data_IF_729491267958
#
_entry.id   IF_729491267958
#
_cell.length_a   1.000
_cell.length_b   1.000
_cell.length_c   1.000
_cell.angle_alpha   90.00
_cell.angle_beta   90.00
_cell.angle_gamma   90.00
#
_symmetry.space_group_name_H-M   'P 1'
#
loop_
_entity.id
_entity.type
_entity.pdbx_description
1 polymer ?
#
# COMPACT_ATOMS: atom_id res chain seq x y z
N UNK A 1 19.64 56.98 18.07
CA UNK A 1 20.38 57.12 16.59
C UNK A 1 20.40 55.66 16.12
N UNK A 2 20.44 54.54 16.93
CA UNK A 2 20.27 53.53 15.47
C UNK A 2 18.92 52.73 15.01
N UNK A 3 17.91 53.31 15.70
CA UNK A 3 16.44 53.28 14.90
C UNK A 3 16.05 54.21 13.51
N UNK A 4 17.00 55.22 13.46
CA UNK A 4 16.96 55.99 11.92
C UNK A 4 17.92 55.14 10.82
N UNK A 5 18.83 54.28 11.30
CA UNK A 5 19.43 53.74 10.39
C UNK A 5 18.61 52.32 9.68
N UNK A 6 17.86 51.85 10.52
CA UNK A 6 16.92 50.60 9.92
C UNK A 6 15.79 51.25 9.30
N UNK A 7 15.70 52.29 9.36
CA UNK A 7 14.19 52.75 9.00
C UNK A 7 14.90 53.00 7.34
N UNK A 8 16.04 52.89 6.84
CA UNK A 8 16.83 53.29 5.68
C UNK A 8 16.46 51.76 4.67
N UNK A 9 15.26 52.24 3.78
CA UNK A 9 14.64 51.46 2.22
C UNK A 9 15.16 50.21 2.73
N UNK A 10 13.95 49.10 3.05
CA UNK A 10 13.70 48.22 2.66
C UNK A 10 13.36 48.31 0.98
N UNK A 11 13.99 47.49 -0.17
CA UNK A 11 13.55 47.44 -1.22
C UNK A 11 12.96 46.88 -1.59
N UNK A 12 11.94 47.28 -1.95
CA UNK A 12 10.09 47.11 -2.23
C UNK A 12 10.43 45.97 -3.26
N UNK A 13 11.71 45.65 -4.37
CA UNK A 13 11.42 44.54 -4.94
C UNK A 13 12.42 43.44 -3.83
N UNK A 14 13.51 43.58 -3.04
CA UNK A 14 13.51 42.83 -1.35
C UNK A 14 12.55 41.75 -0.94
N UNK A 15 11.39 42.91 -0.57
CA UNK A 15 9.99 42.69 0.28
C UNK A 15 9.53 41.14 -0.67
N UNK A 16 9.29 41.70 -2.04
CA UNK A 16 8.47 41.21 -3.35
C UNK A 16 9.14 39.43 -2.82
N UNK A 17 10.61 39.81 -3.51
CA UNK A 17 10.97 37.98 -3.28
C UNK A 17 10.99 37.43 -1.99
N UNK A 18 11.28 38.30 -0.84
CA UNK A 18 11.13 37.54 -0.09
C UNK A 18 9.81 36.60 0.26
N UNK A 19 8.67 37.25 -0.06
CA UNK A 19 7.38 36.99 0.34
C UNK A 19 7.17 35.96 -0.82
N UNK A 20 8.00 35.88 -2.29
CA UNK A 20 7.94 34.43 -2.83
C UNK A 20 8.42 33.55 -2.42
N UNK A 21 9.60 33.94 -1.46
CA UNK A 21 10.26 32.39 -1.24
C UNK A 21 9.13 31.82 0.16
N UNK A 22 9.59 32.84 1.02
CA UNK A 22 7.96 32.12 1.99
C UNK A 22 6.77 31.42 1.12
N UNK A 23 6.33 32.12 -0.09
CA UNK A 23 5.25 31.33 -0.57
C UNK A 23 5.74 29.98 -1.05
N UNK A 24 6.52 30.25 -1.62
CA UNK A 24 7.17 28.62 -2.05
C UNK A 24 7.56 27.71 -1.38
N UNK A 25 8.45 27.96 -0.04
CA UNK A 25 8.50 26.97 0.77
C UNK A 25 7.51 27.03 1.71
N UNK A 26 6.44 27.53 2.09
CA UNK A 26 4.40 27.15 2.26
C UNK A 26 4.38 26.12 1.54
N UNK A 27 4.48 26.42 0.04
CA UNK A 27 3.56 25.17 -1.30
C UNK A 27 4.63 23.67 -0.90
N UNK A 28 5.88 23.85 -0.73
CA UNK A 28 6.84 22.75 -0.32
C UNK A 28 6.42 21.92 0.51
N UNK A 29 6.17 22.95 1.90
CA UNK A 29 5.66 22.24 3.10
C UNK A 29 4.32 21.56 2.99
N UNK A 30 3.66 22.16 2.41
CA UNK A 30 2.06 21.79 2.25
C UNK A 30 1.86 20.43 1.40
N UNK A 31 3.06 20.57 0.36
CA UNK A 31 2.72 19.38 -0.64
C UNK A 31 3.87 18.29 -0.57
N UNK A 32 4.24 18.08 0.66
CA UNK A 32 4.71 17.72 1.50
C UNK A 32 5.99 17.27 0.62
N UNK A 33 6.93 17.77 -0.32
CA UNK A 33 7.53 17.59 -1.52
C UNK A 33 9.02 16.70 -0.80
N UNK A 34 9.29 17.07 -0.23
CA UNK A 34 10.91 16.28 0.23
C UNK A 34 10.53 14.89 0.64
N UNK A 35 9.39 14.17 1.64
CA UNK A 35 8.66 13.01 2.03
C UNK A 35 8.45 12.53 0.84
N UNK A 36 7.82 13.08 -0.40
CA UNK A 36 7.12 11.99 -1.50
C UNK A 36 8.54 12.40 -2.20
N UNK A 37 9.36 12.90 -2.34
CA UNK A 37 10.45 12.84 -3.15
C UNK A 37 11.48 11.62 -3.21
N UNK A 38 11.44 11.45 -1.35
CA UNK A 38 12.01 10.77 -1.14
C UNK A 38 11.89 9.20 -0.85
N UNK A 39 10.31 9.60 -0.70
CA UNK A 39 9.30 8.00 -1.13
C UNK A 39 9.54 7.15 -2.63
N UNK A 40 9.87 8.31 -3.10
CA UNK A 40 9.99 7.92 -4.88
C UNK A 40 11.45 7.35 -5.27
N UNK A 41 12.62 8.01 -4.69
CA UNK A 41 14.11 7.62 -4.87
C UNK A 41 14.32 6.66 -4.47
N UNK A 42 14.19 6.38 -3.20
CA UNK A 42 14.42 5.20 -2.10
C UNK A 42 13.36 4.00 -2.01
N UNK A 43 12.01 4.04 -2.41
CA UNK A 43 11.28 2.76 -1.84
C UNK A 43 11.04 2.17 -3.16
N UNK A 44 10.63 0.98 -3.89
CA UNK A 44 10.61 0.61 -4.43
C UNK A 44 8.87 0.65 -5.11
N UNK A 45 8.52 0.36 -6.38
CA UNK A 45 6.94 0.57 -7.11
C UNK A 45 6.26 0.01 -5.84
N UNK A 46 6.67 -1.51 -5.62
CA UNK A 46 5.75 -1.85 -4.95
C UNK A 46 5.45 -2.03 -3.55
N UNK A 47 6.72 -1.34 -2.80
CA UNK A 47 6.26 -0.82 -1.26
C UNK A 47 5.69 0.30 -1.71
N UNK A 48 5.72 1.51 -2.54
CA UNK A 48 4.80 2.54 -2.53
C UNK A 48 3.08 1.98 -3.34
N UNK A 49 3.33 1.01 -4.03
CA UNK A 49 1.75 0.44 -3.74
C UNK A 49 1.24 -0.11 -2.78
N UNK A 50 2.08 -1.02 -2.12
CA UNK A 50 1.06 -2.10 -0.61
C UNK A 50 0.77 -0.37 0.56
N UNK A 51 1.63 0.42 0.13
CA UNK A 51 1.77 1.32 1.48
C UNK A 51 0.41 1.97 1.42
N UNK A 52 0.09 2.32 -0.10
CA UNK A 52 -0.89 3.78 -0.65
C UNK A 52 -2.19 2.69 -0.03
N UNK A 53 -2.25 1.74 -0.08
CA UNK A 53 -3.73 0.57 0.30
C UNK A 53 -3.80 0.41 1.71
N UNK A 54 -2.64 0.72 2.44
CA UNK A 54 -2.79 1.23 3.78
C UNK A 54 -4.23 2.23 4.29
N UNK A 55 -4.21 3.07 3.55
CA UNK A 55 -4.97 4.54 3.60
C UNK A 55 -6.25 4.08 2.42
N UNK A 56 -6.33 3.41 1.55
CA UNK A 56 -7.20 3.66 0.49
C UNK A 56 -8.79 2.87 1.00
N UNK A 57 -9.77 3.58 1.45
CA UNK A 57 -11.29 3.19 1.70
C UNK A 57 -11.63 2.30 0.62
N UNK A 58 -11.82 2.18 -0.27
CA UNK A 58 -12.27 1.62 -1.50
C UNK A 58 -11.61 -0.02 -1.75
N UNK A 59 -10.38 -0.33 -0.98
CA UNK A 59 -9.83 -1.52 -1.71
C UNK A 59 -9.04 -1.85 -0.77
N UNK A 60 -8.62 -1.39 0.26
CA UNK A 60 -7.92 -1.47 2.01
C UNK A 60 -6.46 -2.40 1.33
N UNK A 61 -5.97 -2.39 2.27
CA UNK A 61 -4.70 -3.76 2.66
C UNK A 61 -5.45 -4.89 2.80
N UNK A 62 -5.91 -5.25 4.19
CA UNK A 62 -6.67 -6.31 4.41
C UNK A 62 -8.52 -5.90 4.70
N UNK A 63 -9.08 -4.76 3.60
CA UNK A 63 -10.53 -4.56 3.54
C UNK A 63 -10.92 -4.47 2.08
N UNK A 64 -12.71 -4.70 1.99
CA UNK A 64 -12.89 -4.96 0.66
C UNK A 64 -12.24 -5.81 -0.31
N UNK A 65 -11.58 -5.33 -1.59
CA UNK A 65 -10.67 -6.59 -2.50
C UNK A 65 -9.66 -6.36 -1.65
N UNK A 66 -8.85 -6.17 -0.88
CA UNK A 66 -7.54 -6.16 -0.20
C UNK A 66 -6.60 -6.22 -0.92
N UNK A 67 -6.43 -5.55 -2.12
CA UNK A 67 -5.58 -5.12 -2.57
C UNK A 67 -3.75 -5.10 -2.11
N UNK A 68 -3.52 -4.51 -1.13
CA UNK A 68 -2.90 -3.95 -0.38
C UNK A 68 -2.22 -5.69 0.02
N UNK A 69 -3.26 -6.77 0.65
CA UNK A 69 -2.59 -7.67 1.36
C UNK A 69 -2.17 -8.60 0.18
N UNK A 70 -2.96 -8.74 -1.22
CA UNK A 70 -2.11 -9.73 -1.94
C UNK A 70 -1.11 -9.27 -2.89
N UNK A 71 -0.78 -8.10 -2.88
CA UNK A 71 0.11 -7.44 -3.47
C UNK A 71 1.75 -7.33 -2.42
N UNK A 72 1.12 -7.70 -1.05
CA UNK A 72 2.21 -7.92 -0.06
C UNK A 72 2.45 -9.56 -0.71
N UNK A 73 1.72 -10.09 -0.07
CA UNK A 73 1.69 -11.66 -0.60
C UNK A 73 2.69 -11.99 -1.69
N UNK A 74 2.13 -11.55 -2.83
CA UNK A 74 3.04 -11.35 -3.94
C UNK A 74 4.83 -11.22 -4.09
N UNK A 75 4.67 -10.28 -3.39
CA UNK A 75 5.89 -9.62 -3.20
C UNK A 75 6.87 -9.96 -1.99
N UNK A 76 6.50 -10.52 -0.75
CA UNK A 76 6.89 -10.98 0.17
C UNK A 76 7.39 -12.32 -0.27
N UNK A 77 6.23 -13.05 -0.77
CA UNK A 77 6.40 -14.64 -1.06
C UNK A 77 6.66 -14.81 -2.47
N UNK A 78 7.32 -14.03 -2.92
CA UNK A 78 7.83 -14.08 -4.83
C UNK A 78 8.26 -15.65 -4.72
N UNK A 79 9.30 -15.86 -4.01
CA UNK A 79 10.13 -17.33 -4.30
C UNK A 79 9.26 -18.36 -3.88
N UNK A 80 8.31 -18.29 -3.79
CA UNK A 80 7.66 -19.31 -2.68
C UNK A 80 6.51 -19.34 -3.94
N UNK A 81 5.86 -18.56 -4.34
CA UNK A 81 4.73 -18.56 -5.58
C UNK A 81 5.09 -19.58 -6.64
N UNK A 82 4.55 -20.28 -7.24
CA UNK A 82 4.56 -20.74 -8.64
C UNK A 82 4.90 -19.68 -9.68
N UNK A 83 5.86 -19.86 -10.65
CA UNK A 83 5.62 -19.08 -11.87
C UNK A 83 4.72 -18.86 -12.85
N UNK A 84 4.07 -19.80 -13.10
CA UNK A 84 2.60 -20.12 -14.21
C UNK A 84 1.76 -19.95 -13.13
N UNK A 85 1.46 -20.17 -12.04
CA UNK A 85 0.22 -20.77 -11.12
C UNK A 85 0.23 -19.12 -10.39
N UNK A 86 -1.20 -19.15 -10.04
CA UNK A 86 -1.60 -18.14 -8.64
C UNK A 86 -2.25 -18.82 -7.54
N UNK A 87 -2.33 -18.76 -6.69
CA UNK A 87 -2.59 -18.91 -5.07
C UNK A 87 -4.18 -18.99 -5.40
N UNK A 88 -5.28 -19.27 -4.87
CA UNK A 88 -6.85 -19.51 -4.72
C UNK A 88 -7.35 -18.35 -4.21
N UNK A 89 -7.40 -17.50 -4.30
CA UNK A 89 -8.06 -16.37 -3.94
C UNK A 89 -9.45 -16.51 -3.13
N UNK A 90 -9.96 -16.26 -1.75
CA UNK A 90 -11.45 -16.04 -1.37
C UNK A 90 -11.79 -15.07 -0.77
N UNK A 91 -12.56 -14.30 -1.45
CA UNK A 91 -13.00 -13.43 -0.66
C UNK A 91 -13.76 -13.13 0.16
N UNK A 92 -14.36 -13.00 1.28
CA UNK A 92 -14.86 -13.03 2.37
C UNK A 92 -16.15 -11.98 2.16
N UNK A 93 -15.56 -10.67 1.34
CA UNK A 93 -16.61 -9.69 1.55
C UNK A 93 -17.09 -9.77 0.17
N UNK A 94 -18.88 -10.12 0.08
CA UNK A 94 -19.40 -10.51 -0.81
C UNK A 94 -19.71 -9.03 -2.11
N UNK A 95 -19.75 -9.98 -3.12
CA UNK A 95 -19.83 -8.81 -4.26
C UNK A 95 -18.75 -8.12 -4.49
N UNK A 96 -17.54 -8.23 -4.55
CA UNK A 96 -15.96 -7.90 -4.45
C UNK A 96 -15.41 -8.64 -5.53
N UNK A 97 -15.17 -8.31 -6.69
CA UNK A 97 -14.11 -9.02 -8.07
C UNK A 97 -12.81 -9.15 -6.97
N UNK A 98 -12.44 -9.94 -6.98
CA UNK A 98 -10.67 -10.19 -6.51
C UNK A 98 -9.77 -10.03 -7.80
N UNK A 99 -9.03 -9.36 -7.21
CA UNK A 99 -7.86 -8.78 -7.82
C UNK A 99 -6.74 -9.37 -8.20
N UNK A 100 -7.15 -10.28 -8.96
CA UNK A 100 -6.35 -11.34 -9.98
C UNK A 100 -5.19 -10.77 -10.75
N UNK A 101 -5.84 -9.50 -11.20
CA UNK A 101 -4.25 -8.70 -12.17
C UNK A 101 -3.56 -8.66 -11.21
N UNK A 102 -3.51 -8.11 -9.92
CA UNK A 102 -2.09 -7.95 -9.39
C UNK A 102 -0.71 -8.59 -9.55
N UNK A 103 -1.36 -10.47 -9.86
CA UNK A 103 -0.13 -11.14 -10.18
C UNK A 103 0.37 -10.90 -11.78
N UNK A 104 -0.02 -10.28 -12.56
CA UNK A 104 0.16 -9.88 -14.01
C UNK A 104 0.39 -11.11 -14.66
N UNK A 105 -0.34 -11.76 -14.60
CA UNK A 105 -0.13 -13.13 -15.58
C UNK A 105 -1.55 -13.17 -16.31
N UNK A 106 -1.10 -13.68 -17.72
CA UNK A 106 -2.47 -14.00 -18.85
C UNK A 106 -2.77 -15.43 -18.68
N UNK A 107 -4.02 -15.44 -18.18
CA UNK A 107 -4.80 -16.76 -18.21
C UNK A 107 -4.32 -17.43 -17.41
N UNK A 108 -4.09 -17.13 -15.81
CA UNK A 108 -3.01 -17.77 -14.73
C UNK A 108 -4.19 -19.33 -14.51
N UNK A 109 -3.67 -20.15 -14.38
CA UNK A 109 -4.08 -21.59 -13.67
C UNK A 109 -3.88 -20.65 -12.27
N UNK A 110 -5.01 -21.82 -11.33
CA UNK A 110 -5.42 -21.71 -9.89
C UNK A 110 -4.59 -22.84 -9.48
N UNK A 111 -3.80 -22.32 -8.76
CA UNK A 111 -2.64 -23.28 -7.70
C UNK A 111 -3.65 -23.77 -6.50
N UNK A 112 -3.80 -25.46 -6.54
CA UNK A 112 -4.82 -26.24 -5.56
C UNK A 112 -3.82 -26.27 -4.06
N UNK A 113 -2.60 -26.03 -3.72
CA UNK A 113 -1.88 -26.24 -2.54
C UNK A 113 -1.70 -24.45 -1.98
N UNK A 114 -2.15 -23.25 -2.65
CA UNK A 114 -1.80 -22.06 -1.99
C UNK A 114 -3.19 -21.42 -2.03
N UNK A 115 -3.12 -20.89 -1.23
CA UNK A 115 -4.42 -20.19 -0.96
C UNK A 115 -4.44 -18.76 0.12
N UNK A 116 -5.04 -17.97 -0.63
CA UNK A 116 -4.97 -16.42 0.05
C UNK A 116 -6.63 -16.40 0.24
N UNK A 117 -6.89 -16.32 1.99
CA UNK A 117 -8.09 -15.67 2.34
C UNK A 117 -8.43 -14.45 2.85
N UNK A 118 -9.29 -13.45 2.37
CA UNK A 118 -9.28 -12.31 2.22
C UNK A 118 -10.76 -11.39 3.18
N UNK A 119 -10.20 -10.72 4.09
CA UNK A 119 -11.68 -10.12 4.82
C UNK A 119 -12.66 -11.23 5.71
N UNK A 120 -11.75 -12.29 5.96
CA UNK A 120 -12.10 -13.55 6.73
C UNK A 120 -12.66 -13.58 8.35
N UNK A 121 -13.68 -13.51 9.10
CA UNK A 121 -13.78 -14.11 10.56
C UNK A 121 -13.35 -15.63 10.55
N UNK A 122 -12.75 -15.99 10.97
CA UNK A 122 -12.54 -17.39 11.21
C UNK A 122 -13.81 -18.47 12.20
N UNK A 123 -14.41 -17.20 13.22
CA UNK A 123 -15.67 -17.99 13.89
C UNK A 123 -17.02 -17.76 13.46
N UNK A 124 -17.12 -17.04 12.54
CA UNK A 124 -18.26 -16.96 11.94
C UNK A 124 -18.31 -17.34 10.29
N UNK A 125 -17.20 -17.91 9.86
CA UNK A 125 -17.36 -18.48 8.22
C UNK A 125 -17.16 -19.67 8.25
N UNK A 126 -17.35 -20.51 9.35
CA UNK A 126 -17.05 -21.94 9.70
C UNK A 126 -15.98 -22.55 8.36
N UNK A 127 -15.14 -21.79 8.51
CA UNK A 127 -13.69 -22.16 7.52
C UNK A 127 -12.92 -23.17 8.12
N UNK A 128 -13.01 -24.27 8.01
CA UNK A 128 -12.10 -25.41 8.05
C UNK A 128 -10.66 -25.44 7.63
N UNK A 129 -9.83 -25.02 8.36
CA UNK A 129 -8.42 -24.56 8.02
C UNK A 129 -7.21 -25.53 8.81
N UNK A 130 -8.13 -26.98 9.36
CA UNK A 130 -7.02 -27.89 9.54
C UNK A 130 -6.23 -28.51 9.13
N UNK A 131 -6.10 -29.02 7.68
CA UNK A 131 -5.23 -29.33 6.69
C UNK A 131 -4.90 -28.08 5.86
N UNK A 132 -4.38 -27.00 6.81
CA UNK A 132 -3.74 -25.77 5.91
C UNK A 132 -2.61 -25.50 6.87
N UNK A 133 -1.17 -25.27 6.62
CA UNK A 133 -0.44 -24.29 7.01
C UNK A 133 -0.55 -23.12 6.90
N UNK A 134 -0.94 -22.15 8.19
CA UNK A 134 -0.88 -20.46 7.87
C UNK A 134 0.32 -20.21 8.07
N UNK A 135 1.02 -19.62 6.28
CA UNK A 135 2.01 -18.77 6.07
C UNK A 135 2.08 -17.49 6.63
N UNK A 136 0.87 -16.42 6.35
CA UNK A 136 0.87 -15.40 7.21
C UNK A 136 -0.06 -15.08 7.53
N UNK A 137 -0.60 -14.38 8.77
CA UNK A 137 -1.90 -13.83 9.38
C UNK A 137 -1.50 -12.34 9.72
N UNK A 138 -2.89 -11.61 9.05
CA UNK A 138 -2.91 -10.14 9.31
C UNK A 138 -3.91 -9.83 9.83
N UNK A 139 -3.73 -10.00 10.93
CA UNK A 139 -5.22 -9.17 12.03
C UNK A 139 -6.06 -10.50 12.22
N UNK A 140 -5.92 -11.63 12.16
CA UNK A 140 -7.02 -12.75 11.72
C UNK A 140 -8.28 -12.47 10.87
N UNK A 141 -8.02 -12.13 9.83
CA UNK A 141 -8.57 -11.75 8.64
C UNK A 141 -8.56 -11.54 7.35
N UNK A 142 -6.89 -11.54 7.05
CA UNK A 142 -6.52 -11.84 5.88
C UNK A 142 -5.25 -13.05 5.94
N UNK A 143 -5.14 -14.18 5.15
CA UNK A 143 -4.24 -15.69 5.53
C UNK A 143 -3.97 -16.06 4.13
N UNK A 144 -2.64 -16.09 4.72
CA UNK A 144 -1.90 -17.05 2.99
C UNK A 144 -1.58 -18.48 3.66
N UNK A 145 -2.06 -19.31 2.86
CA UNK A 145 -2.26 -20.60 3.54
C UNK A 145 -1.35 -21.37 2.66
N UNK A 146 -0.83 -22.63 2.83
CA UNK A 146 -0.21 -23.95 2.11
C UNK A 146 -1.05 -24.93 2.67
N UNK A 147 -1.61 -25.93 1.79
CA UNK A 147 -2.32 -27.24 2.18
C UNK A 147 -0.97 -27.98 2.85
N UNK A 148 -1.48 -28.52 3.51
CA UNK A 148 -0.71 -29.97 4.38
C UNK A 148 -0.64 -31.18 3.45
N UNK A 149 0.26 -31.81 3.41
CA UNK A 149 0.27 -33.03 1.86
C UNK A 149 -0.20 -33.94 2.92
#
# INVERSE_FOLDING_TARGET
MLEKYWKKKLNKSLIGYLIVIILTLIFLQKCNLFRNTYSIIFKSHNTRFINAYNKVFFSGFCEKQSHGYIAFVKEEYKNFLPKEKIPKIINFDKGRKVPSWIFLKTNPKIDNELMILLNTNLKSDKLDISNYQIINNYQNRCLFLKKND
#
